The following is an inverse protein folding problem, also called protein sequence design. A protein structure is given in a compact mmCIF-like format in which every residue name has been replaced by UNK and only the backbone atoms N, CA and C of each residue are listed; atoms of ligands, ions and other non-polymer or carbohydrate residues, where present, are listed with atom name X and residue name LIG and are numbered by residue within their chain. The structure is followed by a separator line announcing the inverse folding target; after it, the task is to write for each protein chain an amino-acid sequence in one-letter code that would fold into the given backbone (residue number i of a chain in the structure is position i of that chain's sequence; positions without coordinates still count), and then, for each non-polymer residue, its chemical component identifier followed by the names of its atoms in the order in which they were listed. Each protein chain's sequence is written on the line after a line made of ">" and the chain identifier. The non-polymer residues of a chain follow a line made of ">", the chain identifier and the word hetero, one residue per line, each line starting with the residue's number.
data_IF_793972249173
#
_entry.id   IF_793972249173
#
_cell.length_a   1.000
_cell.length_b   1.000
_cell.length_c   1.000
_cell.angle_alpha   90.00
_cell.angle_beta   90.00
_cell.angle_gamma   90.00
#
_symmetry.space_group_name_H-M   'P 1'
#
loop_
_entity.id
_entity.type
_entity.pdbx_description
1 polymer ?
#
# COMPACT_ATOMS: atom_id res chain seq x y z
N UNK A 1 28.95 21.56 15.75
CA UNK A 1 28.64 21.35 15.10
C UNK A 1 26.96 21.31 15.30
N UNK A 2 25.99 22.03 15.63
CA UNK A 2 24.99 21.27 16.16
C UNK A 2 23.86 21.35 14.92
N UNK A 3 23.30 20.29 14.61
CA UNK A 3 22.28 20.30 13.23
C UNK A 3 20.83 21.27 13.67
N UNK A 4 20.87 21.87 13.52
CA UNK A 4 19.50 22.50 13.41
C UNK A 4 18.43 21.75 12.31
N UNK A 5 17.98 21.17 13.40
CA UNK A 5 16.77 20.44 12.37
C UNK A 5 15.76 21.56 12.39
N UNK A 6 15.41 21.56 11.17
CA UNK A 6 14.26 22.25 11.07
C UNK A 6 13.02 22.22 11.22
N UNK A 7 11.93 22.60 11.74
CA UNK A 7 10.57 22.32 11.70
C UNK A 7 9.58 21.55 10.45
N UNK A 8 9.34 20.65 11.00
CA UNK A 8 8.57 19.81 10.03
C UNK A 8 7.50 21.00 9.57
N UNK A 9 7.11 20.49 8.45
CA UNK A 9 5.98 21.44 7.81
C UNK A 9 4.45 20.99 8.55
N UNK A 10 3.90 22.30 9.30
CA UNK A 10 2.28 22.15 9.89
C UNK A 10 1.82 21.88 8.78
N UNK A 11 1.43 20.11 8.28
CA UNK A 11 0.48 19.97 7.11
C UNK A 11 -0.77 19.93 8.05
N UNK A 12 -2.01 20.92 7.85
CA UNK A 12 -3.20 21.03 8.54
C UNK A 12 -4.57 20.25 8.11
N UNK A 13 -4.05 19.54 6.59
CA UNK A 13 -4.84 18.71 5.99
C UNK A 13 -5.10 17.15 6.56
N UNK A 14 -6.12 16.37 5.90
CA UNK A 14 -6.06 14.80 6.38
C UNK A 14 -5.40 14.46 6.26
N UNK A 15 -4.98 13.85 7.55
CA UNK A 15 -3.73 12.60 7.72
C UNK A 15 -3.37 11.65 6.64
N UNK A 16 -4.22 11.30 6.44
CA UNK A 16 -3.68 10.25 4.78
C UNK A 16 -2.97 11.02 3.59
N UNK A 17 -3.43 12.26 3.45
CA UNK A 17 -2.71 13.02 2.40
C UNK A 17 -1.11 13.88 3.19
N UNK A 18 -1.10 13.60 4.04
CA UNK A 18 0.36 14.54 4.71
C UNK A 18 1.71 14.16 4.03
N UNK A 19 1.69 12.44 3.61
CA UNK A 19 2.37 12.20 2.82
C UNK A 19 2.06 10.82 1.54
N UNK A 20 2.87 11.24 0.62
CA UNK A 20 2.72 10.59 -0.56
C UNK A 20 2.40 8.99 -0.48
N UNK A 21 3.48 8.67 0.66
CA UNK A 21 3.87 7.07 1.08
C UNK A 21 2.17 6.63 1.78
N UNK A 22 1.67 7.38 2.46
CA UNK A 22 0.55 6.52 3.35
C UNK A 22 -0.75 6.06 2.79
N UNK A 23 -1.12 6.52 1.83
CA UNK A 23 -2.41 6.32 0.85
C UNK A 23 -1.75 5.05 0.17
N UNK A 24 -0.57 4.84 0.06
CA UNK A 24 -0.34 3.71 -0.53
C UNK A 24 0.04 2.40 0.61
N UNK A 25 0.50 2.65 1.62
CA UNK A 25 0.22 1.53 2.50
C UNK A 25 -1.26 1.23 2.96
N UNK A 26 -2.34 2.48 3.19
CA UNK A 26 -3.50 1.91 3.12
C UNK A 26 -4.08 1.09 2.37
N UNK A 27 -3.67 1.92 1.35
CA UNK A 27 -4.24 1.13 0.03
C UNK A 27 -4.00 -0.47 -0.20
N UNK A 28 -2.79 -0.74 0.04
CA UNK A 28 -2.36 -2.05 0.12
C UNK A 28 -2.97 -2.65 1.39
N UNK A 29 -2.93 -2.29 2.39
CA UNK A 29 -3.93 -2.80 3.63
C UNK A 29 -4.88 -3.03 3.33
N UNK A 30 -6.08 -2.48 2.89
CA UNK A 30 -7.15 -2.37 2.05
C UNK A 30 -7.41 -3.93 1.07
N UNK A 31 -6.11 -3.55 0.40
CA UNK A 31 -6.33 -4.49 -0.51
C UNK A 31 -6.03 -5.61 -0.25
N UNK A 32 -5.13 -6.44 0.55
CA UNK A 32 -4.80 -7.48 1.03
C UNK A 32 -6.01 -7.94 1.91
N UNK A 33 -6.44 -7.11 3.06
CA UNK A 33 -7.86 -7.62 3.84
C UNK A 33 -9.56 -8.22 2.80
N UNK A 34 -8.97 -7.26 1.78
CA UNK A 34 -10.07 -8.14 0.99
C UNK A 34 -9.92 -9.00 0.19
N UNK A 35 -8.49 -9.20 -0.53
CA UNK A 35 -8.09 -10.13 -1.77
C UNK A 35 -7.75 -11.45 -0.75
N UNK A 36 -7.38 -11.32 0.53
CA UNK A 36 -6.92 -12.97 1.11
C UNK A 36 -8.10 -13.50 1.32
N UNK A 37 -8.87 -13.02 2.56
CA UNK A 37 -9.93 -13.72 2.66
C UNK A 37 -11.24 -13.96 1.67
N UNK A 38 -10.89 -13.28 0.77
CA UNK A 38 -11.68 -13.85 -0.63
C UNK A 38 -11.55 -14.73 -1.54
N UNK A 39 -9.84 -15.00 -1.39
CA UNK A 39 -9.40 -16.33 -1.96
C UNK A 39 -9.21 -17.78 -0.49
N UNK A 40 -8.89 -17.62 0.85
CA UNK A 40 -9.49 -18.18 1.62
C UNK A 40 -10.73 -18.75 1.34
N UNK A 41 -12.30 -17.77 1.02
CA UNK A 41 -13.49 -18.19 1.51
C UNK A 41 -13.29 -19.39 -0.30
N UNK A 42 -13.06 -19.04 -1.27
CA UNK A 42 -13.00 -19.69 -2.24
C UNK A 42 -12.14 -21.07 -2.02
N UNK A 43 -11.25 -20.86 -1.76
CA UNK A 43 -10.34 -21.99 -1.97
C UNK A 43 -11.24 -22.82 -0.63
N UNK A 44 -11.33 -22.50 0.16
CA UNK A 44 -12.22 -23.55 1.82
C UNK A 44 -13.83 -24.12 1.18
N UNK A 45 -13.92 -23.32 0.54
CA UNK A 45 -16.15 -23.86 -0.19
C UNK A 45 -16.32 -24.78 -1.51
N UNK A 46 -14.79 -24.67 -1.89
CA UNK A 46 -14.34 -25.63 -3.07
C UNK A 46 -15.38 -24.92 -4.76
N UNK A 47 -14.82 -25.33 -5.96
CA UNK A 47 -15.45 -24.90 -7.09
C UNK A 47 -16.67 -24.69 -7.17
N UNK A 48 -17.38 -23.75 -7.64
CA UNK A 48 -18.55 -23.41 -7.95
C UNK A 48 -19.17 -22.88 -6.63
N UNK A 49 -18.75 -22.28 -5.88
CA UNK A 49 -19.13 -22.33 -4.60
C UNK A 49 -19.44 -20.32 -4.16
N UNK A 50 -18.69 -19.72 -5.14
CA UNK A 50 -18.70 -18.16 -5.49
C UNK A 50 -18.89 -17.92 -6.76
N UNK A 51 -19.33 -16.70 -6.85
CA UNK A 51 -19.07 -16.38 -8.27
C UNK A 51 -17.98 -15.84 -8.98
N UNK A 52 -17.23 -15.39 -7.96
CA UNK A 52 -15.97 -15.26 -8.46
C UNK A 52 -15.29 -16.75 -7.97
N UNK A 53 -14.63 -17.37 -8.71
CA UNK A 53 -13.54 -18.41 -9.00
C UNK A 53 -12.20 -17.81 -8.57
N UNK A 54 -11.92 -17.30 -7.06
CA UNK A 54 -10.38 -17.00 -6.31
C UNK A 54 -9.48 -18.19 -6.31
N UNK A 55 -9.37 -18.77 -7.23
CA UNK A 55 -8.11 -20.29 -7.28
C UNK A 55 -6.70 -19.40 -7.25
N UNK A 56 -5.87 -20.24 -7.35
CA UNK A 56 -4.64 -20.30 -7.52
C UNK A 56 -3.48 -18.82 -8.03
N UNK A 57 -4.26 -18.96 -9.82
CA UNK A 57 -4.01 -18.04 -10.14
C UNK A 57 -4.75 -16.41 -9.70
N UNK A 58 -5.89 -16.55 -9.57
CA UNK A 58 -6.06 -15.27 -8.80
C UNK A 58 -5.13 -14.62 -7.81
N UNK A 59 -5.02 -15.27 -6.76
CA UNK A 59 -4.25 -15.71 -5.35
C UNK A 59 -2.78 -14.66 -6.09
N UNK A 60 -2.25 -15.40 -7.09
CA UNK A 60 -1.03 -14.79 -7.50
C UNK A 60 -0.99 -13.82 -8.11
N UNK A 61 -2.26 -13.14 -9.14
CA UNK A 61 -2.29 -12.14 -9.81
C UNK A 61 -2.27 -10.69 -8.69
N UNK A 62 -3.70 -11.24 -8.17
CA UNK A 62 -3.99 -9.92 -6.80
C UNK A 62 -2.73 -9.83 -5.75
N UNK A 63 -1.65 -10.82 -5.01
CA UNK A 63 -0.80 -10.41 -4.90
C UNK A 63 0.32 -9.97 -5.13
N UNK A 64 0.60 -9.98 -6.59
CA UNK A 64 1.90 -9.59 -7.21
C UNK A 64 1.68 -8.10 -7.81
N UNK A 65 0.38 -8.10 -8.20
CA UNK A 65 -0.20 -6.67 -9.29
C UNK A 65 -1.08 -5.89 -8.30
N UNK A 66 -1.92 -5.92 -7.63
CA UNK A 66 -2.46 -5.42 -6.69
C UNK A 66 -1.61 -5.10 -5.44
N UNK A 67 -1.46 -5.77 -4.37
CA UNK A 67 -1.23 -5.85 -3.07
C UNK A 67 0.73 -5.35 -3.77
N UNK A 68 1.20 -5.49 -3.99
CA UNK A 68 2.53 -5.75 -4.66
C UNK A 68 2.88 -4.43 -5.37
N UNK A 69 2.43 -3.83 -6.29
CA UNK A 69 2.58 -3.02 -6.58
C UNK A 69 1.97 -1.36 -5.94
N UNK A 70 1.03 -1.50 -5.13
CA UNK A 70 0.64 -0.92 -4.10
C UNK A 70 1.97 -0.43 -2.69
N UNK A 71 2.51 -1.51 -2.29
CA UNK A 71 3.76 -1.45 -1.51
C UNK A 71 4.97 -0.83 -2.21
N UNK A 72 4.98 -1.42 -3.29
CA UNK A 72 6.00 -1.18 -4.50
C UNK A 72 6.08 0.86 -4.52
N UNK A 73 4.95 1.11 -4.60
CA UNK A 73 4.70 2.43 -4.75
C UNK A 73 5.07 3.42 -3.42
N UNK A 74 4.53 2.76 -2.25
CA UNK A 74 4.56 3.19 -0.97
C UNK A 74 5.82 2.96 -0.55
N UNK A 75 6.72 2.38 -0.63
CA UNK A 75 8.23 1.61 -0.74
C UNK A 75 8.57 3.24 -1.80
N UNK A 76 8.82 3.08 -2.82
CA UNK A 76 9.76 4.13 -3.39
C UNK A 76 8.79 5.49 -3.70
N UNK A 77 7.87 5.71 -2.78
CA UNK A 77 7.71 7.16 -2.30
C UNK A 77 8.68 7.62 -1.35
N UNK A 78 8.66 6.37 -0.30
CA UNK A 78 9.25 6.67 1.33
C UNK A 78 11.28 7.01 0.56
N UNK A 79 11.60 5.98 -0.12
CA UNK A 79 12.82 5.46 -0.51
C UNK A 79 13.69 6.86 -1.25
N UNK A 80 12.76 7.19 -2.27
CA UNK A 80 13.37 7.84 -3.45
C UNK A 80 14.07 9.62 -2.81
N UNK A 81 13.20 10.23 -1.55
CA UNK A 81 13.13 11.03 -0.98
C UNK A 81 14.79 11.01 -0.14
N UNK A 82 14.77 9.67 0.23
CA UNK A 82 16.06 9.19 1.60
C UNK A 82 17.10 9.36 0.18
N UNK A 83 17.34 8.89 -1.03
CA UNK A 83 18.46 8.83 -1.99
C UNK A 83 18.51 9.82 -2.79
N UNK A 84 17.93 10.91 -2.61
CA UNK A 84 17.93 11.94 -3.52
C UNK A 84 18.17 13.07 -1.89
N UNK A 85 18.36 13.03 -1.37
CA UNK A 85 18.32 13.70 0.30
C UNK A 85 17.75 14.64 -0.11
N UNK A 86 16.32 14.56 -0.67
CA UNK A 86 15.41 16.03 -1.11
C UNK A 86 14.43 15.56 -0.08
N UNK A 87 13.39 16.22 0.62
CA UNK A 87 12.26 16.21 1.52
C UNK A 87 11.41 15.38 1.16
N UNK A 88 10.86 14.36 1.40
CA UNK A 88 9.57 13.99 1.15
C UNK A 88 8.25 14.92 0.35
N UNK A 89 7.58 13.97 -0.06
CA UNK A 89 6.35 14.82 -1.06
C UNK A 89 5.15 15.35 0.17
N UNK A 90 5.02 16.50 0.48
CA UNK A 90 3.81 16.72 1.43
C UNK A 90 2.59 17.52 0.80
N UNK A 91 1.31 17.44 0.87
CA UNK A 91 0.79 18.08 0.55
C UNK A 91 -0.91 17.72 0.49
#
# INVERSE_FOLDING_TARGET
>A
MTPTIKPKRDYRGHPLFSYGFRPFFLLSAIWAAIAIPLWIASHSLGPGAMSVNAGIVFHVHEMVFGYGSAVLAGFLLTAIPSWTGRRPVCG
#
